data_IF_778217156197
#
_entry.id   IF_778217156197
#
_cell.length_a   1.000
_cell.length_b   1.000
_cell.length_c   1.000
_cell.angle_alpha   90.00
_cell.angle_beta   90.00
_cell.angle_gamma   90.00
#
_symmetry.space_group_name_H-M   'P 1'
#
loop_
_entity.id
_entity.type
_entity.pdbx_description
1 polymer ?
#
# COMPACT_ATOMS: atom_id res chain seq x y z
N UNK A 1 21.10 4.65 10.23
CA UNK A 1 19.97 4.82 10.84
C UNK A 1 19.58 5.38 9.88
N UNK A 2 17.78 5.40 10.21
CA UNK A 2 16.96 6.48 9.48
C UNK A 2 16.56 5.98 7.78
N UNK A 3 17.52 5.01 7.03
CA UNK A 3 16.86 4.52 6.30
C UNK A 3 16.14 3.79 5.99
N UNK A 4 14.96 3.54 5.36
CA UNK A 4 14.16 2.30 4.92
C UNK A 4 13.84 2.33 3.28
N UNK A 5 13.07 1.38 3.07
CA UNK A 5 12.65 1.27 1.44
C UNK A 5 11.07 1.11 2.21
N UNK A 6 10.32 1.94 1.44
CA UNK A 6 8.84 1.45 1.59
C UNK A 6 8.22 0.97 -0.05
N UNK A 7 7.56 0.08 0.04
CA UNK A 7 6.95 -0.04 -1.19
C UNK A 7 5.14 0.24 -1.04
N UNK A 8 4.97 0.93 -1.72
CA UNK A 8 3.65 1.93 -2.10
C UNK A 8 2.67 1.10 -2.94
N UNK A 9 1.52 0.94 -2.61
CA UNK A 9 0.18 0.36 -4.06
C UNK A 9 -0.40 1.32 -3.70
N UNK A 10 -0.66 1.95 -4.26
CA UNK A 10 -1.81 3.22 -4.74
C UNK A 10 -2.80 2.92 -5.27
N UNK A 11 -4.59 3.06 -4.30
CA UNK A 11 -5.55 2.50 -5.16
C UNK A 11 -5.68 4.21 -5.62
N UNK A 12 -6.20 4.72 -7.29
CA UNK A 12 -6.41 5.53 -7.40
C UNK A 12 -7.73 5.52 -7.49
N UNK A 13 -8.74 6.24 -7.82
CA UNK A 13 -10.04 6.28 -7.96
C UNK A 13 -11.19 6.11 -7.37
N UNK A 14 -12.11 5.00 -7.75
CA UNK A 14 -13.13 5.01 -6.10
C UNK A 14 -13.76 3.55 -6.26
N UNK A 15 -14.13 3.47 -5.42
CA UNK A 15 -15.22 1.93 -4.89
C UNK A 15 -16.65 2.38 -4.76
N UNK A 16 -17.63 1.89 -5.50
CA UNK A 16 -19.16 1.83 -4.42
C UNK A 16 -19.13 1.31 -3.68
N UNK A 17 -18.01 0.36 -2.43
CA UNK A 17 -18.35 0.58 -1.27
C UNK A 17 -16.80 0.38 -0.56
N UNK A 18 -16.21 1.63 -0.41
CA UNK A 18 -14.95 2.20 0.04
C UNK A 18 -14.65 1.51 1.58
N UNK A 19 -15.34 1.30 2.53
CA UNK A 19 -15.18 0.95 3.75
C UNK A 19 -15.10 -0.93 3.84
N UNK A 20 -16.21 -1.15 2.79
CA UNK A 20 -15.57 -2.92 3.09
C UNK A 20 -14.77 -3.29 2.21
N UNK A 21 -14.09 -2.59 1.30
CA UNK A 21 -12.78 -2.46 0.42
C UNK A 21 -11.11 -2.47 1.24
N UNK A 22 -11.42 -1.35 1.78
CA UNK A 22 -10.38 -1.34 3.34
C UNK A 22 -10.87 -2.13 4.56
N UNK A 23 -11.63 -2.48 4.67
CA UNK A 23 -11.95 -3.95 5.75
C UNK A 23 -11.59 -4.94 4.97
N UNK A 24 -11.26 -5.16 3.90
CA UNK A 24 -11.26 -6.82 3.19
C UNK A 24 -9.49 -6.63 3.27
N UNK A 25 -9.09 -5.54 2.66
CA UNK A 25 -7.48 -5.23 2.87
C UNK A 25 -6.90 -5.20 4.35
N UNK A 26 -7.65 -4.59 5.67
CA UNK A 26 -6.91 -4.63 6.92
C UNK A 26 -7.43 -6.24 7.18
N UNK A 27 -8.21 -6.68 6.96
CA UNK A 27 -8.52 -8.44 7.42
C UNK A 27 -8.06 -9.49 6.45
N UNK A 28 -8.08 -9.44 5.55
CA UNK A 28 -7.93 -10.89 4.78
C UNK A 28 -6.52 -10.40 3.97
N UNK A 29 -6.40 -9.33 3.29
CA UNK A 29 -5.44 -9.18 2.20
C UNK A 29 -3.91 -8.89 3.26
N UNK A 30 -3.83 -8.06 4.17
CA UNK A 30 -3.00 -7.85 4.98
C UNK A 30 -2.19 -8.92 5.50
N UNK A 31 -2.91 -10.33 6.12
CA UNK A 31 -2.42 -11.56 6.40
C UNK A 31 -1.85 -12.25 6.06
N UNK A 32 -2.00 -11.82 4.41
CA UNK A 32 -1.21 -12.29 3.20
C UNK A 32 0.16 -11.74 2.99
N UNK A 33 0.39 -10.43 3.66
CA UNK A 33 1.21 -9.36 3.03
C UNK A 33 2.53 -9.35 4.24
N UNK A 34 1.73 -9.84 5.32
CA UNK A 34 2.20 -10.34 6.92
C UNK A 34 3.31 -11.58 6.29
N UNK A 35 3.23 -12.29 5.23
CA UNK A 35 3.67 -13.57 5.08
C UNK A 35 5.37 -12.41 4.33
N UNK A 36 4.99 -11.63 4.00
CA UNK A 36 6.26 -11.13 3.23
C UNK A 36 7.37 -11.50 3.75
N UNK A 37 8.64 -12.80 3.41
CA UNK A 37 9.87 -12.11 4.01
C UNK A 37 10.41 -10.98 4.36
N UNK A 38 10.90 -10.59 5.75
CA UNK A 38 11.57 -9.54 6.20
C UNK A 38 10.54 -8.03 6.18
N UNK A 39 8.98 -8.54 6.07
CA UNK A 39 8.40 -7.36 5.89
C UNK A 39 8.51 -6.90 7.83
N UNK A 40 9.14 -5.04 7.86
CA UNK A 40 8.85 -4.78 8.82
C UNK A 40 7.15 -4.37 9.21
N UNK A 41 6.90 -3.40 8.69
CA UNK A 41 5.55 -3.02 8.78
C UNK A 41 4.67 -2.83 7.77
N UNK A 42 3.31 -2.62 7.76
CA UNK A 42 2.64 -2.37 6.64
C UNK A 42 1.65 -1.12 7.71
N UNK A 43 1.28 -0.10 6.69
CA UNK A 43 0.57 1.21 7.32
C UNK A 43 -0.23 1.32 6.05
N UNK A 44 -1.49 1.21 6.74
CA UNK A 44 -2.88 1.90 5.54
C UNK A 44 -2.71 3.36 5.72
N UNK A 45 -3.08 3.73 4.54
CA UNK A 45 -3.38 5.10 4.51
C UNK A 45 -4.45 5.21 3.82
N UNK A 46 -5.77 6.37 3.91
CA UNK A 46 -6.85 6.30 3.92
C UNK A 46 -7.22 8.14 3.57
N UNK A 47 -8.06 8.40 2.87
CA UNK A 47 -7.91 10.05 2.55
C UNK A 47 -8.51 10.65 3.88
N UNK A 48 -8.09 12.03 4.38
CA UNK A 48 -8.23 12.48 5.77
C UNK A 48 -8.70 13.76 5.40
N UNK A 49 -10.14 14.46 5.92
CA UNK A 49 -10.45 15.60 5.45
C UNK A 49 -9.49 16.64 5.65
N UNK A 50 -9.52 17.36 4.87
CA UNK A 50 -8.13 18.63 5.20
C UNK A 50 -8.67 19.77 4.09
N UNK A 51 -8.51 20.97 4.79
CA UNK A 51 -8.49 22.32 3.74
C UNK A 51 -7.19 23.00 4.08
N UNK A 52 -7.44 23.71 2.34
CA UNK A 52 -5.82 24.17 2.14
C UNK A 52 -6.27 25.71 1.52
N UNK A 53 -5.83 26.20 2.13
CA UNK A 53 -6.00 28.44 1.91
C UNK A 53 -5.40 28.46 0.17
N UNK A 54 -4.78 27.92 -0.21
CA UNK A 54 -4.17 27.70 -1.39
C UNK A 54 -4.28 26.24 -2.79
N UNK A 55 -4.85 26.71 -3.45
CA UNK A 55 -5.13 25.91 -4.29
C UNK A 55 -5.07 24.99 -5.19
N UNK A 56 -5.02 24.31 -4.08
CA UNK A 56 -3.64 23.01 -4.67
C UNK A 56 -4.63 22.04 -5.41
N UNK A 57 -4.05 20.79 -6.12
CA UNK A 57 -4.40 19.70 -6.72
C UNK A 57 -4.44 18.66 -6.00
N UNK A 58 -5.90 18.13 -5.70
CA UNK A 58 -5.52 16.31 -4.56
C UNK A 58 -5.57 15.42 -5.53
N UNK A 59 -4.61 14.66 -4.91
CA UNK A 59 -4.64 13.62 -5.72
C UNK A 59 -5.11 11.95 -5.97
N UNK A 60 -6.56 11.90 -5.60
CA UNK A 60 -7.29 11.27 -6.41
C UNK A 60 -7.34 9.65 -5.33
N UNK A 61 -5.95 9.84 -4.31
CA UNK A 61 -6.25 8.60 -3.66
C UNK A 61 -7.17 7.95 -3.07
N UNK A 62 -7.72 6.75 -3.21
CA UNK A 62 -8.85 6.26 -2.54
C UNK A 62 -7.76 5.23 -1.08
N UNK A 63 -6.83 4.72 -1.27
CA UNK A 63 -6.30 3.56 -0.53
C UNK A 63 -4.64 3.46 -0.80
N UNK A 64 -3.66 4.02 -0.21
CA UNK A 64 -2.79 3.48 0.20
C UNK A 64 -1.87 2.41 1.07
N UNK A 65 -1.44 1.49 0.68
CA UNK A 65 -0.53 0.86 1.16
C UNK A 65 0.58 0.89 1.50
N UNK A 66 1.67 1.31 2.52
CA UNK A 66 2.81 1.25 2.44
C UNK A 66 3.43 0.10 3.45
N UNK A 67 4.24 -0.63 2.78
CA UNK A 67 5.35 -1.93 3.01
C UNK A 67 6.77 -1.38 3.49
N UNK A 68 6.90 -1.54 4.89
CA UNK A 68 8.54 -0.92 5.00
C UNK A 68 9.69 -2.32 5.21
N UNK A 69 10.48 -2.05 4.55
CA UNK A 69 11.95 -3.02 4.65
C UNK A 69 12.62 -2.71 5.11
N UNK A 70 13.84 -3.30 5.25
CA UNK A 70 15.55 -2.65 6.14
C UNK A 70 16.23 -2.06 4.36
N UNK A 71 16.14 -2.90 3.74
CA UNK A 71 16.70 -2.87 2.55
C UNK A 71 15.96 -3.05 1.36
N UNK A 72 16.60 -2.44 0.33
CA UNK A 72 16.45 -2.18 -1.55
C UNK A 72 16.17 -4.40 -1.98
N UNK A 73 17.43 -4.87 -1.26
CA UNK A 73 17.32 -6.33 -1.39
C UNK A 73 16.25 -7.17 -0.61
N UNK A 74 16.02 -6.91 0.59
CA UNK A 74 14.93 -7.28 1.33
C UNK A 74 13.54 -7.29 0.42
N UNK A 75 13.51 -6.18 -0.04
CA UNK A 75 12.01 -6.21 -0.57
C UNK A 75 12.32 -6.64 -1.98
N UNK A 76 13.27 -6.97 -2.82
CA UNK A 76 13.47 -7.53 -3.87
C UNK A 76 12.72 -9.37 -3.86
N UNK A 77 13.45 -9.92 -2.75
CA UNK A 77 14.03 -10.94 -1.95
C UNK A 77 11.82 -11.27 -1.61
N UNK A 78 11.07 -10.21 -1.26
CA UNK A 78 9.30 -10.35 -0.79
C UNK A 78 8.75 -10.21 -2.18
N UNK A 79 9.26 -9.45 -3.13
CA UNK A 79 8.33 -9.29 -4.31
C UNK A 79 8.58 -10.69 -4.99
N UNK A 80 9.61 -11.60 -4.98
CA UNK A 80 9.80 -12.80 -5.57
C UNK A 80 9.03 -13.96 -4.78
N UNK A 81 8.52 -13.40 -3.95
CA UNK A 81 8.19 -14.77 -2.76
C UNK A 81 7.28 -15.41 -3.04
N UNK A 82 6.59 -16.32 -2.43
CA UNK A 82 5.33 -17.04 -2.56
C UNK A 82 4.21 -15.87 -2.25
N UNK A 83 4.63 -15.55 -0.90
CA UNK A 83 3.46 -14.46 -0.39
C UNK A 83 3.00 -13.10 -1.41
N UNK A 84 3.57 -12.81 -2.21
CA UNK A 84 3.50 -11.73 -3.47
C UNK A 84 2.41 -12.51 -4.36
N UNK A 85 2.93 -13.78 -4.58
CA UNK A 85 2.17 -14.76 -5.54
C UNK A 85 0.56 -14.90 -4.97
N UNK A 86 0.10 -15.02 -4.09
CA UNK A 86 -0.91 -15.34 -3.41
C UNK A 86 -1.57 -13.88 -2.96
N UNK A 87 -0.78 -12.68 -2.63
CA UNK A 87 -1.14 -11.67 -3.08
C UNK A 87 -2.05 -10.84 -4.00
N UNK A 88 -1.37 -11.65 -4.83
CA UNK A 88 -1.34 -11.04 -6.38
C UNK A 88 -3.12 -11.82 -7.04
N UNK A 89 -3.09 -12.84 -6.50
CA UNK A 89 -4.33 -13.55 -6.77
C UNK A 89 -5.18 -13.54 -5.48
N UNK A 90 -5.04 -12.92 -4.98
CA UNK A 90 -6.18 -12.13 -4.03
C UNK A 90 -6.73 -11.15 -4.25
N UNK A 91 -5.92 -10.30 -5.39
CA UNK A 91 -6.89 -8.55 -5.75
C UNK A 91 -7.67 -9.01 -6.29
N UNK A 92 -7.95 -10.40 -7.26
CA UNK A 92 -9.29 -10.93 -7.96
C UNK A 92 -10.27 -11.48 -6.86
N UNK A 93 -10.31 -11.48 -5.46
CA UNK A 93 -11.37 -11.51 -4.29
C UNK A 93 -11.59 -9.93 -3.79
N UNK A 94 -10.85 -8.94 -4.19
CA UNK A 94 -11.08 -7.90 -3.47
C UNK A 94 -12.48 -7.20 -3.90
N UNK A 95 -13.44 -6.54 -3.20
CA UNK A 95 -14.49 -5.33 -3.62
C UNK A 95 -14.65 -4.90 -4.44
N UNK A 96 -14.96 -4.66 -5.00
CA UNK A 96 -14.84 -3.79 -6.51
C UNK A 96 -14.72 -2.58 -6.52
N UNK A 97 -13.33 -2.19 -7.43
CA UNK A 97 -13.08 -0.93 -7.15
C UNK A 97 -12.46 -0.44 -9.00
N UNK A 98 -12.91 0.73 -9.33
CA UNK A 98 -13.03 1.84 -11.05
C UNK A 98 -11.69 2.11 -10.70
N UNK A 99 -11.09 2.16 -11.01
CA UNK A 99 -9.74 2.96 -10.83
C UNK A 99 -8.52 2.38 -11.39
N UNK A 100 -7.27 2.63 -10.85
CA UNK A 100 -6.21 2.61 -11.87
C UNK A 100 -5.11 2.06 -10.01
N UNK A 101 -4.00 1.16 -10.20
CA UNK A 101 -3.57 0.62 -9.56
C UNK A 101 -2.00 0.70 -10.07
N UNK A 102 -1.04 1.57 -9.02
CA UNK A 102 0.33 1.88 -9.16
C UNK A 102 1.06 1.52 -8.19
N UNK A 103 2.31 0.78 -8.42
CA UNK A 103 3.00 -0.21 -7.21
C UNK A 103 4.68 1.25 -7.65
N UNK A 104 5.35 1.34 -6.36
CA UNK A 104 6.32 2.45 -6.38
C UNK A 104 7.18 1.47 -4.97
N UNK A 105 8.62 1.66 -5.21
CA UNK A 105 9.56 1.65 -4.29
C UNK A 105 10.03 3.26 -4.13
N UNK A 106 10.28 3.31 -2.94
CA UNK A 106 11.29 4.80 -2.97
C UNK A 106 11.98 4.23 -1.23
N UNK A 107 13.06 5.01 -1.32
CA UNK A 107 13.89 5.01 -0.24
C UNK A 107 13.89 5.78 0.73
N UNK A 108 13.13 5.74 1.63
CA UNK A 108 13.13 7.31 3.08
C UNK A 108 14.02 7.66 3.62
N UNK A 109 14.21 8.69 4.04
CA UNK A 109 15.37 9.24 4.94
C UNK A 109 15.00 10.27 5.86
N UNK A 110 14.62 10.28 7.03
CA UNK A 110 14.35 10.71 8.23
C UNK A 110 15.09 12.27 8.28
N UNK A 111 14.99 13.11 8.00
CA UNK A 111 15.67 14.38 8.27
C UNK A 111 15.44 15.50 9.03
N UNK A 112 14.25 14.99 9.96
CA UNK A 112 14.30 15.79 11.39
C UNK A 112 13.04 15.09 12.23
#
# INVERSE_FOLDING_TARGET
MGVMVSYFVRYRGASPTPETFESYYETRHAEILKQFPNIRSLILHRPSPWTDPFPVRQGGTMLLAQMQFDSAGDLDNALRSQARRLARDDFGRFPPFDGEVTHEAMTGKVIF
#
